data_IF_474710994176
#
_entry.id   IF_474710994176
#
_cell.length_a   1.000
_cell.length_b   1.000
_cell.length_c   1.000
_cell.angle_alpha   90.00
_cell.angle_beta   90.00
_cell.angle_gamma   90.00
#
_symmetry.space_group_name_H-M   'P 1'
#
loop_
_entity.id
_entity.type
_entity.pdbx_description
1 polymer ?
#
# COMPACT_ATOMS: atom_id res chain seq x y z
N UNK A 1 4.95 7.79 2.24
CA UNK A 1 6.44 6.88 2.27
C UNK A 1 7.50 7.60 2.76
N UNK A 2 8.20 6.83 3.48
CA UNK A 2 9.61 7.40 4.32
C UNK A 2 10.90 6.03 4.14
N UNK A 3 11.84 7.29 4.20
CA UNK A 3 13.24 6.35 4.26
C UNK A 3 12.88 4.85 4.50
N UNK A 4 13.62 3.87 3.93
CA UNK A 4 13.79 2.28 3.91
C UNK A 4 14.29 2.20 5.46
N UNK A 5 14.14 0.96 5.90
CA UNK A 5 14.75 0.26 7.15
C UNK A 5 16.46 1.07 7.22
N UNK A 6 17.12 0.50 6.15
CA UNK A 6 18.64 0.76 6.06
C UNK A 6 19.52 2.27 5.90
N UNK A 7 18.06 3.42 5.75
CA UNK A 7 18.17 4.83 5.80
C UNK A 7 18.54 5.06 3.86
N UNK A 8 18.47 3.44 3.10
CA UNK A 8 18.33 3.43 1.93
C UNK A 8 17.12 3.44 1.49
N UNK A 9 16.91 3.30 -0.26
CA UNK A 9 16.18 3.11 -1.03
C UNK A 9 15.77 1.11 -0.84
N UNK A 10 14.60 0.87 -1.10
CA UNK A 10 13.14 1.42 -1.44
C UNK A 10 12.56 2.22 -0.32
N UNK A 11 11.50 3.10 -1.13
CA UNK A 11 10.85 3.71 0.40
C UNK A 11 10.38 2.48 1.18
N UNK A 12 10.32 2.68 2.50
CA UNK A 12 9.14 1.91 2.86
C UNK A 12 7.58 2.57 3.14
N UNK A 13 6.54 1.54 3.40
CA UNK A 13 5.38 2.35 3.57
C UNK A 13 4.88 2.78 4.76
N UNK A 14 4.67 3.69 5.51
CA UNK A 14 4.64 4.87 7.15
C UNK A 14 3.22 5.63 6.76
N UNK A 15 2.75 4.92 8.29
CA UNK A 15 1.46 5.99 8.55
C UNK A 15 2.13 7.39 8.86
N UNK A 16 1.66 8.35 8.43
CA UNK A 16 2.14 9.67 9.60
C UNK A 16 1.46 9.70 10.42
N UNK A 17 2.07 10.49 11.37
CA UNK A 17 1.92 10.34 12.97
C UNK A 17 0.97 11.11 13.47
N UNK A 18 0.35 12.28 12.91
CA UNK A 18 -0.42 13.28 12.86
C UNK A 18 -1.72 12.93 12.08
N UNK A 19 -2.35 12.77 12.70
CA UNK A 19 -3.85 12.35 11.95
C UNK A 19 -4.82 13.49 11.15
N UNK A 20 -4.33 15.19 11.43
CA UNK A 20 -4.38 15.96 10.60
C UNK A 20 -3.89 15.94 9.13
N UNK A 21 -2.75 15.20 9.50
CA UNK A 21 -1.82 14.86 7.88
C UNK A 21 -2.44 13.72 7.21
N UNK A 22 -3.03 14.13 6.02
CA UNK A 22 -3.31 12.71 5.22
C UNK A 22 -2.65 11.85 4.49
N UNK A 23 -1.56 12.58 4.66
CA UNK A 23 -0.27 11.57 3.60
C UNK A 23 -0.13 11.77 2.09
N UNK A 24 0.32 10.73 1.39
CA UNK A 24 0.38 10.45 -0.12
C UNK A 24 -0.67 10.01 -0.75
N UNK A 25 -1.41 10.96 -1.82
CA UNK A 25 -2.51 10.18 -1.69
C UNK A 25 -2.11 9.01 -2.88
N UNK A 26 -3.23 7.68 -2.62
CA UNK A 26 -2.61 6.45 -3.60
C UNK A 26 -3.78 6.05 -4.28
N UNK A 27 -3.30 5.19 -5.40
CA UNK A 27 -4.31 4.56 -6.83
C UNK A 27 -4.40 3.19 -5.90
N UNK A 28 -5.23 2.42 -5.76
CA UNK A 28 -6.30 1.45 -6.10
C UNK A 28 -6.55 0.65 -7.51
N UNK A 29 -5.22 -0.22 -7.74
CA UNK A 29 -5.53 -0.87 -9.61
C UNK A 29 -5.94 -2.39 -9.09
N UNK A 30 -7.41 -3.19 -9.46
CA UNK A 30 -7.85 -4.37 -9.38
C UNK A 30 -6.94 -5.05 -10.51
N UNK A 31 -6.14 -6.25 -10.17
CA UNK A 31 -5.18 -7.26 -11.02
C UNK A 31 -6.06 -7.81 -12.15
N UNK A 32 -6.76 -8.28 -11.83
CA UNK A 32 -7.56 -9.53 -12.75
C UNK A 32 -9.11 -9.43 -12.63
N UNK A 33 -9.52 -8.31 -12.47
CA UNK A 33 -11.16 -7.71 -13.03
C UNK A 33 -10.96 -6.84 -14.20
N UNK A 34 -12.02 -7.15 -14.28
CA UNK A 34 -12.70 -6.19 -15.43
C UNK A 34 -12.56 -4.99 -15.40
N UNK A 35 -12.03 -3.75 -15.24
CA UNK A 35 -11.93 -2.35 -14.96
C UNK A 35 -13.11 -1.63 -15.20
N UNK A 36 -14.34 -1.88 -14.28
CA UNK A 36 -15.54 -1.46 -14.32
C UNK A 36 -15.39 0.17 -13.26
N UNK A 37 -13.77 0.47 -12.98
CA UNK A 37 -13.83 1.45 -12.07
C UNK A 37 -14.15 1.44 -10.55
N UNK A 38 -14.67 -0.09 -10.32
CA UNK A 38 -15.08 -0.26 -9.17
C UNK A 38 -14.32 -1.26 -7.94
N UNK A 39 -13.92 -0.50 -6.56
CA UNK A 39 -12.70 -1.22 -5.95
C UNK A 39 -14.31 -2.24 -4.93
N UNK A 40 -13.40 -3.35 -5.06
CA UNK A 40 -14.18 -4.55 -4.22
C UNK A 40 -13.59 -5.20 -3.20
N UNK A 41 -13.91 -5.27 -2.10
CA UNK A 41 -13.43 -6.15 -1.23
C UNK A 41 -12.53 -7.34 -1.48
N UNK A 42 -11.76 -7.88 -0.86
CA UNK A 42 -11.39 -9.34 -1.27
C UNK A 42 -10.36 -9.43 -2.17
N UNK A 43 -10.57 -8.55 -3.27
CA UNK A 43 -9.42 -8.53 -4.44
C UNK A 43 -8.61 -7.90 -4.80
N UNK A 44 -7.52 -9.17 -5.60
CA UNK A 44 -6.10 -9.01 -5.76
C UNK A 44 -6.32 -7.55 -6.17
N UNK A 45 -5.01 -6.48 -5.76
CA UNK A 45 -5.35 -5.47 -6.14
C UNK A 45 -3.36 -4.63 -5.92
N UNK A 46 -3.02 -3.54 -6.61
CA UNK A 46 -1.99 -2.84 -6.60
C UNK A 46 -2.33 -1.63 -5.71
N UNK A 47 -1.23 -1.26 -5.01
CA UNK A 47 -1.15 -0.18 -4.48
C UNK A 47 -0.10 1.16 -4.70
N UNK A 48 -0.86 1.88 -5.47
CA UNK A 48 0.21 2.92 -5.84
C UNK A 48 0.27 4.11 -5.54
N UNK A 49 1.52 4.67 -4.75
CA UNK A 49 1.34 6.44 -4.53
C UNK A 49 2.17 6.95 -5.43
N UNK A 50 0.71 8.04 -5.46
CA UNK A 50 1.44 9.26 -5.89
C UNK A 50 1.92 10.51 -5.09
N UNK A 51 2.98 10.79 -5.58
CA UNK A 51 3.85 12.10 -4.68
C UNK A 51 4.09 12.90 -5.31
N UNK A 52 3.77 13.74 -4.81
CA UNK A 52 3.79 15.54 -5.76
C UNK A 52 4.69 15.79 -6.25
N UNK A 53 5.68 15.21 -6.31
CA UNK A 53 6.77 15.15 -7.19
C UNK A 53 8.10 14.25 -6.81
N UNK A 54 8.94 14.40 -8.14
CA UNK A 54 9.83 13.35 -8.43
C UNK A 54 10.70 12.66 -6.84
N UNK A 55 10.50 11.13 -6.57
CA UNK A 55 11.26 10.31 -5.29
C UNK A 55 12.74 10.68 -5.69
N UNK A 56 13.55 10.41 -4.70
CA UNK A 56 14.90 10.01 -5.07
C UNK A 56 15.03 8.74 -4.59
N UNK A 57 14.51 7.91 -4.82
CA UNK A 57 14.43 5.81 -5.11
C UNK A 57 14.01 6.25 -6.52
N UNK A 58 14.91 5.07 -7.63
CA UNK A 58 14.30 4.97 -8.77
C UNK A 58 13.11 3.65 -9.19
N UNK A 59 12.97 3.27 -7.72
CA UNK A 59 11.94 2.09 -7.86
C UNK A 59 10.91 2.94 -7.87
N UNK A 60 10.13 1.58 -8.24
CA UNK A 60 8.33 1.95 -8.93
C UNK A 60 7.76 2.51 -6.97
N UNK A 61 6.29 3.35 -7.02
CA UNK A 61 6.20 4.01 -6.02
C UNK A 61 4.67 2.65 -5.51
N UNK A 62 4.65 1.57 -6.04
CA UNK A 62 4.00 0.18 -6.27
C UNK A 62 4.16 -0.46 -4.67
N UNK A 63 4.02 -0.91 -3.97
CA UNK A 63 3.18 -1.05 -2.82
C UNK A 63 3.75 -2.32 -2.72
N UNK A 64 4.95 -3.52 -2.16
CA UNK A 64 5.07 -4.80 -2.22
C UNK A 64 5.28 -4.95 -0.76
N UNK A 65 5.09 -6.72 -0.53
CA UNK A 65 5.47 -6.94 0.75
C UNK A 65 7.09 -7.55 0.47
N UNK A 66 8.29 -6.66 1.21
CA UNK A 66 9.50 -6.98 0.98
C UNK A 66 9.82 -8.40 2.41
N UNK A 67 10.86 -9.10 1.46
CA UNK A 67 11.69 -10.50 2.14
C UNK A 67 11.36 -9.77 4.03
N UNK A 68 11.31 -11.15 4.68
CA UNK A 68 11.41 -11.10 6.21
C UNK A 68 12.89 -10.51 7.04
N UNK A 69 12.09 -9.51 7.48
CA UNK A 69 13.50 -8.68 8.81
C UNK A 69 13.51 -9.58 9.65
N UNK A 70 14.74 -10.68 9.49
CA UNK A 70 14.99 -11.35 10.99
C UNK A 70 14.95 -10.51 11.92
N UNK A 71 15.77 -9.43 12.16
CA UNK A 71 16.41 -8.33 12.79
C UNK A 71 15.36 -7.75 13.59
N UNK A 72 14.06 -7.92 12.94
CA UNK A 72 13.22 -6.55 13.80
C UNK A 72 11.64 -7.92 13.67
N UNK A 73 11.81 -8.83 13.10
CA UNK A 73 10.75 -9.98 13.21
C UNK A 73 9.43 -9.98 12.36
N UNK A 74 9.38 -9.07 11.46
CA UNK A 74 9.00 -8.53 10.57
C UNK A 74 8.53 -8.71 8.76
N UNK A 75 7.42 -8.72 7.95
CA UNK A 75 7.47 -8.52 6.73
C UNK A 75 7.16 -7.60 6.89
N UNK A 76 7.96 -6.64 6.02
CA UNK A 76 7.41 -4.77 5.87
C UNK A 76 6.71 -4.84 4.35
N UNK A 77 5.96 -4.04 4.36
CA UNK A 77 5.57 -3.00 3.40
C UNK A 77 6.38 -2.28 2.82
N UNK A 78 7.14 -2.42 1.61
CA UNK A 78 7.81 -1.44 1.03
C UNK A 78 7.42 -0.78 -0.72
N UNK A 79 8.10 -0.07 -1.01
CA UNK A 79 7.68 0.62 -2.17
C UNK A 79 8.53 -0.52 -3.62
N UNK A 80 8.38 -0.65 -4.76
CA UNK A 80 9.28 -1.03 -5.75
C UNK A 80 8.85 -2.46 -6.38
N UNK A 81 7.22 -2.40 -6.08
CA UNK A 81 5.97 -3.31 -6.39
C UNK A 81 5.91 -3.46 -8.33
N UNK A 82 5.55 -4.13 -8.67
CA UNK A 82 4.94 -3.93 -10.09
C UNK A 82 3.54 -4.06 -10.54
N UNK A 83 3.03 -3.50 -11.19
CA UNK A 83 1.51 -2.38 -11.33
C UNK A 83 1.27 -3.95 -12.06
N UNK A 84 -0.01 -3.93 -12.56
CA UNK A 84 -0.70 -5.37 -13.51
C UNK A 84 -0.30 -6.31 -13.53
N UNK A 85 0.50 -7.43 -12.93
CA UNK A 85 1.21 -8.51 -13.16
C UNK A 85 0.23 -9.33 -11.84
N UNK A 86 -0.73 -10.45 -12.47
CA UNK A 86 -1.73 -11.34 -11.21
C UNK A 86 -0.06 -12.18 -11.19
N UNK A 87 0.98 -12.29 -11.24
CA UNK A 87 1.56 -13.27 -10.83
C UNK A 87 3.41 -12.45 -10.02
N UNK A 88 2.92 -11.24 -9.67
CA UNK A 88 3.73 -10.52 -8.70
C UNK A 88 3.18 -10.44 -7.67
N UNK A 89 2.99 -11.79 -6.83
CA UNK A 89 2.43 -12.08 -5.72
C UNK A 89 3.17 -11.04 -4.94
N UNK A 90 3.85 -10.63 -4.99
CA UNK A 90 4.58 -9.62 -3.42
C UNK A 90 3.69 -8.02 -3.28
N UNK A 91 3.54 -8.02 -4.72
CA UNK A 91 2.69 -6.63 -5.46
C UNK A 91 1.36 -6.64 -5.06
N UNK A 92 0.59 -7.88 -4.61
CA UNK A 92 -1.06 -8.24 -4.89
C UNK A 92 -1.36 -8.31 -3.11
N UNK A 93 -2.27 -6.79 -2.69
CA UNK A 93 -2.93 -6.53 -1.51
C UNK A 93 -4.19 -6.71 -1.92
N UNK A 94 -5.04 -6.65 -0.50
CA UNK A 94 -6.63 -7.14 -0.58
C UNK A 94 -7.21 -5.75 0.27
N UNK A 95 -8.19 -5.33 0.20
CA UNK A 95 -8.79 -4.63 1.23
C UNK A 95 -9.87 -5.36 1.96
N UNK A 96 -9.98 -5.70 3.29
CA UNK A 96 -10.92 -6.56 4.33
C UNK A 96 -11.87 -5.41 4.63
N UNK A 97 -13.04 -6.33 3.84
CA UNK A 97 -14.15 -4.87 4.96
C UNK A 97 -14.84 -6.42 6.31
N UNK A 98 -15.99 -5.29 7.31
CA UNK A 98 -16.68 -5.38 8.34
C UNK A 98 -16.83 -4.64 8.61
N UNK A 99 -16.66 -3.85 10.52
CA UNK A 99 -16.51 -3.02 10.92
C UNK A 99 -16.22 -1.71 10.40
N UNK A 100 -14.84 -1.83 9.98
CA UNK A 100 -13.83 -0.75 9.49
C UNK A 100 -13.16 -1.46 8.75
N UNK A 101 -12.92 -0.93 7.77
CA UNK A 101 -11.63 -1.38 6.38
C UNK A 101 -10.42 -1.94 7.29
N UNK A 102 -9.71 -2.51 6.38
CA UNK A 102 -8.52 -3.26 6.71
C UNK A 102 -7.93 -3.56 5.43
N UNK A 103 -6.17 -3.00 5.61
CA UNK A 103 -5.33 -3.62 4.00
C UNK A 103 -4.64 -5.11 4.85
N UNK A 104 -5.04 -5.98 3.62
CA UNK A 104 -4.67 -7.54 4.17
C UNK A 104 -3.16 -7.85 3.12
N UNK A 105 -2.71 -8.56 3.41
CA UNK A 105 -1.85 -9.69 2.49
C UNK A 105 -2.44 -10.78 2.48
N UNK A 106 -2.79 -11.35 1.13
CA UNK A 106 -3.62 -12.97 0.53
C UNK A 106 -3.53 -13.07 -1.18
N UNK A 107 -2.29 -13.12 -1.17
CA UNK A 107 -2.85 -13.43 -2.89
C UNK A 107 -3.18 -14.36 -3.40
N UNK A 108 -4.23 -14.39 -4.06
CA UNK A 108 -4.72 -15.77 -4.57
C UNK A 108 -4.34 -16.71 -5.47
N UNK A 109 -3.46 -16.41 -6.01
CA UNK A 109 -2.78 -17.17 -7.40
C UNK A 109 -2.06 -18.31 -6.48
N UNK A 110 -1.54 -18.56 -5.38
CA UNK A 110 -0.83 -19.18 -4.43
C UNK A 110 -1.57 -19.67 -3.60
N UNK A 111 -2.20 -21.39 -3.80
CA UNK A 111 -2.87 -22.08 -2.74
C UNK A 111 -2.32 -21.59 -1.11
N UNK A 112 -1.07 -22.40 -1.18
CA UNK A 112 -0.24 -22.59 -0.03
C UNK A 112 0.16 -21.09 0.45
N UNK A 113 0.09 -19.98 -0.42
CA UNK A 113 0.27 -19.12 0.22
C UNK A 113 -0.71 -18.36 1.26
N UNK A 114 -1.83 -18.46 0.82
CA UNK A 114 -3.28 -17.77 1.82
C UNK A 114 -2.94 -18.75 3.15
N UNK A 115 -2.15 -20.28 3.24
CA UNK A 115 -2.66 -20.75 4.51
C UNK A 115 -1.45 -20.14 4.99
N UNK A 116 -0.20 -19.36 4.56
CA UNK A 116 0.90 -18.88 5.72
C UNK A 116 0.87 -17.51 6.08
N UNK A 117 0.50 -16.77 4.53
CA UNK A 117 0.97 -15.12 4.52
C UNK A 117 -0.53 -14.80 4.62
N UNK A 118 -1.46 -14.83 4.18
CA UNK A 118 -3.25 -14.46 4.31
C UNK A 118 -3.38 -13.87 5.51
N UNK A 119 -3.33 -12.64 6.26
CA UNK A 119 -2.87 -11.69 7.22
C UNK A 119 -3.03 -10.40 6.96
N UNK A 120 -3.42 -9.65 7.97
CA UNK A 120 -3.85 -8.31 7.96
C UNK A 120 -2.24 -7.60 7.94
N UNK A 121 -3.00 -6.28 7.47
CA UNK A 121 -1.87 -5.16 7.95
C UNK A 121 -1.47 -4.07 8.82
N UNK A 122 -1.01 -4.13 9.79
CA UNK A 122 -0.48 -3.71 10.96
C UNK A 122 -0.14 -2.40 10.99
N UNK A 123 0.73 -2.11 12.18
CA UNK A 123 1.55 -0.99 12.15
C UNK A 123 2.98 -1.88 13.10
N UNK A 124 3.96 -1.19 13.12
CA UNK A 124 4.95 -1.35 13.53
C UNK A 124 6.33 0.01 13.73
N UNK A 125 6.59 0.12 15.09
CA UNK A 125 7.48 1.16 15.73
C UNK A 125 8.59 0.48 16.70
N UNK A 126 10.11 0.61 16.28
CA UNK A 126 10.31 0.30 17.08
C UNK A 126 11.33 0.73 18.07
N UNK A 127 9.92 1.54 18.35
CA UNK A 127 10.80 2.79 19.56
C UNK A 127 11.93 3.86 19.18
N UNK A 128 13.20 3.07 18.39
CA UNK A 128 14.05 3.72 17.97
C UNK A 128 13.74 4.55 16.35
N UNK A 129 13.24 4.25 15.51
CA UNK A 129 12.99 4.87 14.55
C UNK A 129 11.50 5.72 14.77
N UNK A 130 11.47 6.62 14.37
CA UNK A 130 10.33 7.78 14.50
C UNK A 130 9.17 7.62 13.02
N UNK A 131 9.55 6.00 12.60
CA UNK A 131 8.66 6.05 11.43
C UNK A 131 7.72 5.00 11.89
N UNK A 132 6.32 5.01 11.79
CA UNK A 132 5.22 3.97 11.71
C UNK A 132 5.20 3.29 10.78
N UNK A 133 5.82 1.94 10.78
CA UNK A 133 5.91 1.34 9.18
C UNK A 133 4.62 0.23 9.03
N UNK A 134 4.50 -0.13 7.93
CA UNK A 134 3.47 -1.33 7.82
C UNK A 134 4.21 -2.53 7.93
N UNK A 135 3.61 -3.38 8.60
CA UNK A 135 3.90 -4.63 8.57
C UNK A 135 2.44 -5.66 8.76
N UNK A 136 3.17 -7.35 8.00
CA UNK A 136 2.19 -8.07 7.99
C UNK A 136 1.59 -8.76 9.61
N UNK A 137 0.47 -8.58 10.16
CA UNK A 137 0.41 -8.86 11.61
C UNK A 137 -0.87 -10.01 11.32
N UNK A 138 -1.31 -10.65 12.44
CA UNK A 138 -2.63 -11.53 12.30
C UNK A 138 -3.62 -10.85 12.66
N UNK A 139 -3.35 -9.16 13.40
CA UNK A 139 -4.33 -8.19 13.55
C UNK A 139 -4.08 -7.08 12.70
N UNK A 140 -4.89 -6.83 12.06
CA UNK A 140 -4.44 -5.62 11.04
C UNK A 140 -4.90 -3.81 11.98
N UNK A 141 -4.70 -2.68 11.22
CA UNK A 141 -5.13 -1.64 11.41
C UNK A 141 -5.96 -1.20 10.92
N UNK A 142 -7.26 -1.03 11.73
CA UNK A 142 -8.37 -0.16 11.10
C UNK A 142 -8.07 0.80 10.43
N UNK A 143 -8.68 1.38 9.00
CA UNK A 143 -8.57 2.40 8.11
C UNK A 143 -9.83 3.01 8.02
N UNK A 144 -10.10 4.14 7.27
CA UNK A 144 -11.17 4.65 6.18
C UNK A 144 -10.25 5.65 4.93
N UNK A 145 -11.09 5.20 4.00
CA UNK A 145 -10.50 5.70 2.63
C UNK A 145 -11.70 7.24 2.67
N UNK A 146 -10.75 8.22 2.68
CA UNK A 146 -10.61 9.67 2.64
C UNK A 146 -10.02 10.22 0.68
N UNK A 147 -11.11 10.30 -0.39
CA UNK A 147 -11.38 10.91 -1.30
C UNK A 147 -9.84 12.14 -1.35
N UNK A 148 -8.67 11.76 -2.15
CA UNK A 148 -7.69 12.77 -2.03
C UNK A 148 -8.60 14.17 -3.25
N UNK A 149 -9.44 14.41 -3.74
CA UNK A 149 -9.79 15.15 -4.59
C UNK A 149 -9.84 16.94 -3.54
N UNK A 150 -9.18 17.66 -4.20
CA UNK A 150 -9.51 19.00 -4.53
C UNK A 150 -9.46 19.56 -5.99
N UNK A 151 -10.16 18.67 -6.77
CA UNK A 151 -9.92 19.19 -8.13
C UNK A 151 -10.49 20.72 -8.63
N UNK A 152 -9.80 21.78 -8.57
CA UNK A 152 -9.86 23.21 -9.13
C UNK A 152 -9.25 22.84 -11.04
N UNK A 153 -9.12 22.67 -12.05
CA UNK A 153 -9.89 23.55 -12.66
C UNK A 153 -10.77 22.56 -13.88
N UNK A 154 -12.29 22.68 -13.88
CA UNK A 154 -13.20 21.82 -14.59
C UNK A 154 -13.06 21.79 -15.73
N UNK A 155 -12.59 23.26 -16.46
CA UNK A 155 -12.34 23.41 -18.22
C UNK A 155 -11.56 24.48 -17.95
N UNK A 156 -10.28 24.52 -18.94
CA UNK A 156 -10.37 25.64 -20.22
C UNK A 156 -11.01 25.57 -21.52
N UNK A 157 -11.78 26.22 -21.80
CA UNK A 157 -12.23 26.31 -23.37
C UNK A 157 -11.95 27.60 -23.73
N UNK A 158 -11.39 27.76 -25.30
CA UNK A 158 -11.49 28.35 -26.40
C UNK A 158 -12.46 28.34 -26.85
N UNK A 159 -12.74 29.42 -27.03
CA UNK A 159 -14.17 30.32 -27.99
C UNK A 159 -13.30 30.80 -29.58
N UNK A 160 -13.68 29.78 -30.04
CA UNK A 160 -13.22 29.86 -31.52
C UNK A 160 -13.85 29.09 -32.36
#
# INVERSE_FOLDING_TARGET
MGKGRNQTCPYDVVQERFDLRQGIPVIFSPVDTKDDGVIRESTDLNIKFIPSGPTACSQSTVSMMDSYDESRGHWFVTTGGVEGDPYALSSLFRIKGGVSYKLAYCPSVCDSCEQYLCKEIGKYSSGLDSQLRLVLKDNGWPLVFVKADDELLKQVVDHA
#
